data_IF_218492258628
#
_entry.id   IF_218492258628
#
_cell.length_a   1.000
_cell.length_b   1.000
_cell.length_c   1.000
_cell.angle_alpha   90.00
_cell.angle_beta   90.00
_cell.angle_gamma   90.00
#
_symmetry.space_group_name_H-M   'P 1'
#
loop_
_entity.id
_entity.type
_entity.pdbx_description
1 polymer ?
#
# COMPACT_ATOMS: atom_id res chain seq x y z
N UNK A 1 -41.68 -2.80 46.83
CA UNK A 1 -40.35 -2.22 46.34
C UNK A 1 -40.97 -1.56 44.98
N UNK A 2 -40.76 0.01 45.35
CA UNK A 2 -41.51 0.59 43.99
C UNK A 2 -40.62 0.02 42.63
N UNK A 3 -40.64 -0.54 41.74
CA UNK A 3 -39.57 -0.66 40.52
C UNK A 3 -40.20 1.09 39.43
N UNK A 4 -39.17 1.92 39.13
CA UNK A 4 -39.53 2.96 38.78
C UNK A 4 -39.15 2.13 37.19
N UNK A 5 -40.61 2.24 36.45
CA UNK A 5 -40.39 1.83 34.79
C UNK A 5 -39.67 3.40 34.29
N UNK A 6 -38.92 2.83 33.47
CA UNK A 6 -38.14 4.07 32.16
C UNK A 6 -39.46 4.26 31.18
N UNK A 7 -39.01 6.14 31.79
CA UNK A 7 -40.45 6.61 30.46
C UNK A 7 -40.03 6.88 28.86
N UNK A 8 -41.05 6.21 28.10
CA UNK A 8 -40.81 6.26 27.04
C UNK A 8 -40.48 7.64 26.24
N UNK A 9 -40.50 8.82 27.08
CA UNK A 9 -39.89 10.05 26.88
C UNK A 9 -38.70 9.79 26.52
N UNK A 10 -38.19 9.32 27.74
CA UNK A 10 -36.69 9.17 28.51
C UNK A 10 -35.62 7.91 27.37
N UNK A 11 -36.88 7.39 26.55
CA UNK A 11 -36.05 6.58 25.48
C UNK A 11 -35.89 7.21 24.57
N UNK A 12 -37.14 7.95 23.86
CA UNK A 12 -37.49 8.96 22.69
C UNK A 12 -35.99 10.26 22.51
N UNK A 13 -35.93 10.76 23.60
CA UNK A 13 -34.82 11.82 23.72
C UNK A 13 -33.76 10.59 23.29
N UNK A 14 -33.07 9.30 24.15
CA UNK A 14 -32.32 9.25 23.86
C UNK A 14 -31.54 8.55 22.16
N UNK A 15 -32.70 7.51 21.90
CA UNK A 15 -32.28 7.54 20.83
C UNK A 15 -32.46 8.63 19.21
N UNK A 16 -32.80 9.89 19.67
CA UNK A 16 -32.79 11.32 19.18
C UNK A 16 -31.40 11.57 19.41
N UNK A 17 -30.80 11.57 19.93
CA UNK A 17 -29.46 12.20 20.68
C UNK A 17 -28.24 11.58 19.91
N UNK A 18 -28.45 10.30 19.80
CA UNK A 18 -27.95 9.20 19.15
C UNK A 18 -27.78 9.07 17.87
N UNK A 19 -29.24 9.63 17.38
CA UNK A 19 -29.08 9.90 16.06
C UNK A 19 -28.90 11.42 14.97
N UNK A 20 -28.42 12.05 16.00
CA UNK A 20 -27.96 13.40 16.04
C UNK A 20 -26.39 13.27 15.73
N UNK A 21 -25.74 12.62 17.04
CA UNK A 21 -24.51 12.38 17.67
C UNK A 21 -23.86 11.50 16.07
N UNK A 22 -24.66 10.25 15.97
CA UNK A 22 -24.35 9.51 14.56
C UNK A 22 -24.24 10.06 13.40
N UNK A 23 -25.23 11.15 12.96
CA UNK A 23 -25.29 11.84 11.72
C UNK A 23 -24.12 12.74 11.64
N UNK A 24 -23.33 13.42 12.43
CA UNK A 24 -22.23 14.00 12.25
C UNK A 24 -21.00 13.50 12.81
N UNK A 25 -21.05 12.13 13.08
CA UNK A 25 -20.12 11.51 13.72
C UNK A 25 -19.31 10.29 12.39
N UNK A 26 -20.57 9.73 11.59
CA UNK A 26 -20.26 8.82 10.76
C UNK A 26 -19.45 9.61 8.86
N UNK A 27 -19.80 10.52 8.98
CA UNK A 27 -18.79 11.01 8.02
C UNK A 27 -17.14 11.18 8.14
N UNK A 28 -17.33 11.80 9.03
CA UNK A 28 -15.63 11.99 9.84
C UNK A 28 -14.91 10.76 9.69
N UNK A 29 -15.88 9.79 10.38
CA UNK A 29 -14.81 8.47 10.51
C UNK A 29 -14.25 8.00 9.52
N UNK A 30 -14.91 8.02 8.51
CA UNK A 30 -14.67 7.02 6.97
C UNK A 30 -13.47 7.84 6.39
N UNK A 31 -13.22 9.34 6.65
CA UNK A 31 -12.30 10.37 5.88
C UNK A 31 -10.86 9.71 6.87
N UNK A 32 -11.07 9.63 7.99
CA UNK A 32 -10.10 9.67 8.95
C UNK A 32 -9.49 8.32 9.05
N UNK A 33 -10.63 7.33 8.41
CA UNK A 33 -9.89 5.88 8.31
C UNK A 33 -8.95 6.00 7.07
N UNK A 34 -9.40 6.54 5.98
CA UNK A 34 -8.69 6.58 4.57
C UNK A 34 -7.07 7.05 4.79
N UNK A 35 -7.47 8.25 5.69
CA UNK A 35 -5.96 9.13 6.02
C UNK A 35 -4.87 8.16 6.96
N UNK A 36 -5.39 7.42 7.79
CA UNK A 36 -4.91 6.64 8.23
C UNK A 36 -4.36 5.46 7.73
N UNK A 37 -5.00 4.80 6.74
CA UNK A 37 -4.24 3.81 5.70
C UNK A 37 -3.31 4.52 4.97
N UNK A 38 -3.66 5.87 4.42
CA UNK A 38 -2.10 6.20 3.57
C UNK A 38 -1.00 6.90 4.40
N UNK A 39 -1.86 7.02 5.76
CA UNK A 39 0.05 7.56 6.46
C UNK A 39 0.42 6.35 6.87
N UNK A 40 0.36 4.99 7.47
CA UNK A 40 0.39 3.87 7.47
C UNK A 40 1.56 2.96 5.88
N UNK A 41 0.96 3.12 4.91
CA UNK A 41 1.84 2.92 3.66
C UNK A 41 2.72 3.58 3.90
N UNK A 42 2.62 4.92 3.46
CA UNK A 42 3.86 5.86 3.73
C UNK A 42 4.92 5.49 4.37
N UNK A 43 4.34 5.04 5.64
CA UNK A 43 5.32 4.60 7.05
C UNK A 43 6.03 3.08 6.29
N UNK A 44 5.60 2.13 6.08
CA UNK A 44 5.77 1.28 5.38
C UNK A 44 6.91 1.19 4.35
N UNK A 45 6.63 2.19 3.40
CA UNK A 45 6.99 2.78 1.88
C UNK A 45 8.65 2.62 2.98
N UNK A 46 8.40 4.28 3.69
CA UNK A 46 9.77 4.57 4.01
C UNK A 46 10.40 3.70 4.75
N UNK A 47 10.28 2.57 5.72
CA UNK A 47 10.77 1.46 6.03
C UNK A 47 11.43 0.69 5.18
N UNK A 48 10.73 0.02 4.17
CA UNK A 48 11.13 -0.77 3.13
C UNK A 48 12.54 -0.27 2.37
N UNK A 49 11.73 1.08 1.70
CA UNK A 49 12.91 1.84 1.14
C UNK A 49 14.74 1.83 1.92
N UNK A 50 14.70 2.13 3.03
CA UNK A 50 15.82 1.63 4.17
C UNK A 50 16.37 0.09 4.12
N UNK A 51 15.42 -0.44 4.38
CA UNK A 51 15.52 -1.96 4.78
C UNK A 51 16.03 -2.50 3.70
N UNK A 52 15.07 -2.48 2.40
CA UNK A 52 15.94 -3.33 1.42
C UNK A 52 17.19 -3.27 1.03
N UNK A 53 17.79 -2.00 0.65
CA UNK A 53 19.44 -1.54 0.84
C UNK A 53 20.21 -2.41 1.51
N UNK A 54 19.92 -2.28 3.24
CA UNK A 54 20.88 -2.66 4.35
C UNK A 54 20.81 -3.70 4.09
N UNK A 55 19.78 -4.92 4.06
CA UNK A 55 19.67 -6.09 4.08
C UNK A 55 20.92 -6.78 2.75
N UNK A 56 20.42 -5.62 1.47
CA UNK A 56 21.56 -6.69 0.70
C UNK A 56 22.53 -6.09 0.85
N UNK A 57 23.07 -5.30 1.33
CA UNK A 57 24.76 -4.87 2.07
C UNK A 57 24.95 -5.79 3.03
N UNK A 58 24.12 -6.39 3.99
CA UNK A 58 24.59 -6.94 5.17
C UNK A 58 25.13 -8.67 4.86
N UNK A 59 23.81 -9.08 3.54
CA UNK A 59 23.41 -10.42 3.24
C UNK A 59 24.50 -10.38 1.94
N UNK A 60 25.24 -9.08 1.34
CA UNK A 60 25.66 -9.70 0.06
C UNK A 60 24.82 -10.45 -1.32
N UNK A 61 23.86 -9.87 -1.30
CA UNK A 61 23.00 -10.40 -2.09
C UNK A 61 23.06 -9.84 -3.85
N UNK A 62 23.20 -10.23 -4.43
CA UNK A 62 23.05 -9.94 -5.87
C UNK A 62 21.53 -9.30 -6.05
N UNK A 63 21.08 -8.45 -6.56
CA UNK A 63 19.68 -7.96 -7.09
C UNK A 63 19.43 -8.11 -8.22
N UNK A 64 20.65 -8.51 -8.99
CA UNK A 64 20.67 -8.91 -10.76
C UNK A 64 20.46 -10.48 -10.68
N UNK A 65 20.99 -11.37 -9.61
CA UNK A 65 20.91 -12.42 -9.49
C UNK A 65 19.18 -13.28 -9.29
N UNK A 66 18.93 -14.74 -9.20
CA UNK A 66 17.82 -15.09 -8.74
C UNK A 66 17.47 -15.09 -7.38
N UNK A 67 16.41 -14.54 -6.78
CA UNK A 67 15.33 -14.32 -5.81
C UNK A 67 16.36 -15.29 -4.51
N UNK A 68 16.66 -14.41 -3.78
CA UNK A 68 17.47 -15.42 -2.18
C UNK A 68 16.49 -16.83 -1.93
N UNK A 69 17.04 -17.71 -1.46
CA UNK A 69 16.58 -18.66 -1.64
C UNK A 69 15.81 -18.92 0.07
N UNK A 70 14.35 -19.47 -0.46
CA UNK A 70 13.51 -19.44 0.80
C UNK A 70 12.18 -18.57 0.11
N UNK A 71 12.01 -17.73 -0.72
CA UNK A 71 11.12 -16.95 -1.42
C UNK A 71 10.82 -17.26 -2.91
N UNK A 72 9.66 -17.02 -2.99
CA UNK A 72 8.76 -17.28 -4.52
C UNK A 72 9.33 -16.44 -5.21
N UNK A 73 9.85 -15.11 -4.98
CA UNK A 73 9.83 -14.10 -5.95
C UNK A 73 10.49 -12.64 -5.45
N UNK A 74 10.95 -11.66 -5.69
CA UNK A 74 11.61 -10.77 -5.18
C UNK A 74 10.80 -10.03 -4.29
N UNK A 75 9.30 -10.11 -4.65
CA UNK A 75 8.51 -9.08 -4.15
C UNK A 75 8.21 -9.81 -2.63
N UNK A 76 8.23 -11.40 -2.37
CA UNK A 76 8.29 -12.03 -1.13
C UNK A 76 9.23 -11.46 -0.08
N UNK A 77 10.26 -11.57 -0.88
CA UNK A 77 11.56 -11.26 -0.28
C UNK A 77 11.39 -9.75 0.52
N UNK A 78 10.70 -8.66 -0.58
CA UNK A 78 10.40 -7.10 0.25
C UNK A 78 9.68 -7.31 1.06
N UNK A 79 8.75 -8.16 1.11
CA UNK A 79 7.39 -7.81 2.27
C UNK A 79 7.90 -8.44 3.18
N UNK A 80 8.90 -9.61 3.18
CA UNK A 80 9.45 -9.93 4.27
C UNK A 80 10.38 -8.79 5.01
N UNK A 81 11.42 -8.39 4.32
CA UNK A 81 12.59 -7.51 4.63
C UNK A 81 12.06 -5.86 5.19
N UNK A 82 10.59 -6.02 4.79
CA UNK A 82 10.14 -4.71 5.07
C UNK A 82 9.30 -4.78 6.30
N UNK A 83 9.00 -5.97 6.51
CA UNK A 83 8.22 -6.70 7.94
C UNK A 83 6.64 -5.93 7.48
N UNK A 84 6.43 -6.07 5.78
CA UNK A 84 4.96 -5.65 5.92
C UNK A 84 3.59 -6.42 5.87
N UNK A 85 2.76 -6.18 6.05
CA UNK A 85 1.61 -7.31 6.43
C UNK A 85 0.92 -7.06 4.90
N UNK A 86 0.68 -8.86 4.83
CA UNK A 86 0.49 -9.23 3.77
C UNK A 86 -1.22 -8.86 3.86
N UNK A 87 -1.93 -8.69 4.05
CA UNK A 87 -3.76 -7.93 4.02
C UNK A 87 -2.92 -7.03 3.59
N UNK A 88 -2.39 -6.13 3.65
CA UNK A 88 -1.98 -4.36 3.08
C UNK A 88 -1.09 -4.17 1.75
N UNK A 89 -0.30 -5.47 1.93
CA UNK A 89 0.68 -5.27 0.94
C UNK A 89 0.53 -6.84 -0.15
N UNK A 90 0.68 -6.72 -1.12
CA UNK A 90 1.12 -7.86 -2.10
C UNK A 90 2.30 -8.06 -2.86
N UNK A 91 3.09 -9.33 -3.56
CA UNK A 91 3.81 -9.29 -4.10
C UNK A 91 3.13 -9.00 -5.64
N UNK A 92 4.36 -8.39 -6.75
CA UNK A 92 3.66 -8.18 -7.85
C UNK A 92 4.42 -8.88 -8.61
N UNK A 93 4.31 -9.96 -9.70
CA UNK A 93 5.06 -10.12 -11.00
C UNK A 93 4.96 -9.53 -11.65
N UNK A 94 5.68 -8.65 -12.05
CA UNK A 94 5.74 -7.48 -12.75
C UNK A 94 4.64 -7.75 -13.91
N UNK A 95 3.65 -6.78 -14.06
CA UNK A 95 2.40 -6.33 -15.53
C UNK A 95 2.08 -5.09 -15.47
N UNK A 96 2.07 -4.91 -17.18
CA UNK A 96 1.68 -3.12 -16.86
C UNK A 96 2.59 -2.03 -16.58
N UNK A 97 3.48 -1.99 -17.49
CA UNK A 97 4.66 -1.08 -17.51
C UNK A 97 5.60 -0.93 -16.29
N UNK A 98 5.77 -2.10 -15.89
CA UNK A 98 6.65 -2.46 -14.28
C UNK A 98 7.91 -2.62 -15.11
N UNK A 99 9.22 -2.31 -14.21
CA UNK A 99 10.37 -2.29 -14.78
C UNK A 99 11.03 -3.75 -14.06
N UNK A 100 10.04 -4.25 -13.47
CA UNK A 100 10.45 -5.96 -12.94
C UNK A 100 9.01 -6.25 -11.66
N UNK A 101 9.68 -7.43 -10.69
CA UNK A 101 9.22 -7.57 -9.54
C UNK A 101 9.08 -6.39 -8.60
N UNK A 102 7.60 -6.22 -7.80
CA UNK A 102 7.96 -5.71 -7.33
C UNK A 102 6.38 -5.82 -6.47
N UNK A 103 5.92 -4.54 -4.85
CA UNK A 103 5.50 -4.69 -4.10
C UNK A 103 4.48 -3.63 -4.18
N UNK A 104 3.14 -3.58 -4.21
CA UNK A 104 2.11 -2.88 -4.40
C UNK A 104 1.13 -3.16 -2.31
N UNK A 105 0.44 -1.89 -2.39
CA UNK A 105 -0.32 -1.56 -1.49
C UNK A 105 -1.62 -2.11 -1.83
N UNK A 106 -2.20 -2.76 -0.81
CA UNK A 106 -3.48 -3.17 -1.14
C UNK A 106 -4.55 -2.07 -0.56
N UNK A 107 -5.45 -1.86 -1.58
CA UNK A 107 -6.77 -1.15 -0.96
C UNK A 107 -8.13 -1.42 -1.81
N UNK A 108 -9.53 -1.26 -1.26
CA UNK A 108 -10.41 -0.81 -1.89
C UNK A 108 -10.23 -0.58 -3.34
N UNK A 109 -10.40 -1.14 -4.51
CA UNK A 109 -10.63 -0.58 -5.71
C UNK A 109 -12.53 -1.15 -6.41
N UNK A 110 -12.65 -0.35 -7.16
CA UNK A 110 -13.97 -0.26 -8.21
C UNK A 110 -13.22 -1.78 -9.53
N UNK A 111 -14.25 -2.81 -9.13
CA UNK A 111 -13.46 -3.57 -10.90
C UNK A 111 -14.41 -3.09 -12.21
N UNK A 112 -14.26 -2.77 -13.25
CA UNK A 112 -14.64 -2.84 -14.41
C UNK A 112 -16.32 -3.05 -14.39
N UNK A 113 -16.71 -4.06 -13.71
CA UNK A 113 -17.85 -4.47 -13.56
C UNK A 113 -18.76 -3.60 -12.25
N UNK A 114 -18.06 -2.81 -11.57
CA UNK A 114 -19.00 -1.67 -10.95
C UNK A 114 -18.87 -2.52 -9.00
N UNK A 115 -17.92 -3.57 -9.00
CA UNK A 115 -17.72 -4.07 -7.61
C UNK A 115 -17.02 -3.93 -6.87
N UNK A 116 -16.93 -3.94 -5.67
CA UNK A 116 -16.01 -3.21 -4.97
C UNK A 116 -15.48 -4.63 -4.26
N UNK A 117 -13.85 -4.51 -4.44
CA UNK A 117 -12.98 -5.39 -4.02
C UNK A 117 -11.92 -5.48 -3.48
N UNK A 118 -10.85 -6.13 -2.58
CA UNK A 118 -10.12 -5.11 -2.56
C UNK A 118 -8.52 -5.76 -3.40
N UNK A 119 -8.08 -4.68 -3.81
CA UNK A 119 -7.27 -4.52 -4.95
C UNK A 119 -5.55 -4.10 -4.76
N UNK A 120 -4.90 -4.31 -5.56
CA UNK A 120 -3.62 -3.62 -5.93
C UNK A 120 -3.52 -2.58 -6.39
N UNK A 121 -2.74 -1.07 -5.74
CA UNK A 121 -2.34 0.32 -6.34
C UNK A 121 -1.38 0.15 -7.03
N UNK A 122 -1.19 -0.69 -7.90
CA UNK A 122 0.48 -0.74 -8.81
C UNK A 122 1.44 -1.24 -8.28
N UNK A 123 2.68 -1.14 -9.14
CA UNK A 123 4.05 -1.63 -8.20
C UNK A 123 4.80 -0.81 -8.07
N UNK A 124 4.48 0.03 -6.60
CA UNK A 124 5.21 1.36 -5.69
C UNK A 124 6.82 1.33 -6.04
N UNK A 125 7.18 0.11 -5.05
CA UNK A 125 8.32 -0.40 -5.32
C UNK A 125 8.84 -1.25 -5.55
N UNK A 126 9.73 -1.03 -6.69
CA UNK A 126 10.08 -2.28 -7.54
C UNK A 126 11.53 -2.92 -7.52
N UNK A 127 11.95 -3.55 -7.86
CA UNK A 127 13.61 -4.34 -7.92
C UNK A 127 13.65 -4.25 -9.96
N UNK A 128 14.57 -3.86 -10.37
CA UNK A 128 15.01 -3.87 -11.78
C UNK A 128 15.73 -4.80 -11.32
N UNK A 129 15.55 -5.93 -11.81
CA UNK A 129 16.88 -7.42 -11.79
C UNK A 129 17.99 -7.36 -13.30
N UNK A 130 17.61 -6.38 -14.19
CA UNK A 130 18.82 -6.43 -14.96
C UNK A 130 19.48 -4.97 -14.66
N UNK A 131 19.33 -4.01 -13.93
CA UNK A 131 20.51 -2.74 -13.69
C UNK A 131 21.17 -2.88 -11.94
N UNK A 132 20.22 -3.74 -11.05
CA UNK A 132 19.85 -4.24 -9.65
C UNK A 132 19.46 -2.78 -8.78
N UNK A 133 18.74 -2.02 -9.69
CA UNK A 133 18.24 -0.63 -8.58
C UNK A 133 16.72 -1.19 -8.03
N UNK A 134 16.76 -0.56 -6.85
CA UNK A 134 15.42 -0.30 -6.28
C UNK A 134 14.80 0.70 -7.10
N UNK A 135 13.51 0.97 -7.32
CA UNK A 135 12.50 1.70 -7.84
C UNK A 135 11.74 2.15 -7.01
N UNK A 136 11.63 3.60 -6.35
CA UNK A 136 10.49 4.01 -5.82
C UNK A 136 9.71 5.05 -6.73
N UNK A 137 8.64 4.31 -7.63
CA UNK A 137 7.60 5.25 -8.76
C UNK A 137 5.96 5.59 -8.31
N UNK A 138 5.87 6.64 -7.29
CA UNK A 138 4.33 6.82 -7.11
C UNK A 138 3.77 7.20 -8.21
N UNK A 139 4.01 7.33 -8.98
CA UNK A 139 3.40 7.59 -10.51
C UNK A 139 2.67 6.39 -11.14
N UNK A 140 3.35 5.60 -11.05
CA UNK A 140 2.80 4.02 -10.96
C UNK A 140 1.47 3.53 -9.86
N UNK A 141 1.42 4.61 -9.15
CA UNK A 141 0.07 4.34 -8.44
C UNK A 141 -1.14 4.32 -9.46
N UNK A 142 -1.95 3.49 -9.93
CA UNK A 142 -2.73 3.05 -10.75
C UNK A 142 -3.54 3.31 -9.79
N UNK A 143 -5.28 3.90 -9.98
CA UNK A 143 -6.50 3.90 -9.70
C UNK A 143 -7.38 2.88 -9.99
N UNK A 144 -6.78 1.49 -10.73
CA UNK A 144 -7.21 0.36 -11.29
C UNK A 144 -6.55 -0.69 -11.23
N UNK A 145 -6.77 -1.83 -10.68
CA UNK A 145 -6.33 -3.36 -11.11
C UNK A 145 -5.87 -3.33 -12.49
N UNK A 146 -4.34 -3.60 -12.52
CA UNK A 146 -3.73 -3.68 -14.19
C UNK A 146 -3.28 -2.69 -15.23
N UNK A 147 -1.86 -2.01 -14.65
CA UNK A 147 -1.19 -1.50 -15.98
C UNK A 147 -1.76 -0.07 -16.11
N UNK A 148 -1.38 0.70 -16.93
CA UNK A 148 -1.54 2.03 -17.59
C UNK A 148 -2.76 2.45 -18.32
N UNK A 149 -3.50 1.15 -19.05
CA UNK A 149 -4.41 1.59 -20.03
C UNK A 149 -5.78 0.73 -19.06
N UNK A 150 -6.09 0.40 -18.06
CA UNK A 150 -7.53 -0.20 -17.68
C UNK A 150 -8.37 1.43 -17.53
N UNK A 151 -9.55 1.66 -18.16
CA UNK A 151 -10.02 2.87 -18.10
C UNK A 151 -11.35 2.42 -17.13
N UNK A 152 -11.14 3.44 -16.17
CA UNK A 152 -12.63 3.07 -15.62
C UNK A 152 -12.03 2.58 -13.64
N UNK A 153 -12.14 3.36 -12.64
CA UNK A 153 -12.29 3.32 -11.26
C UNK A 153 -11.10 3.15 -9.95
N UNK A 154 -11.20 4.46 -9.42
CA UNK A 154 -9.79 4.70 -8.80
C UNK A 154 -10.56 4.71 -7.18
N UNK A 155 -9.76 3.31 -6.75
CA UNK A 155 -9.68 3.08 -5.61
C UNK A 155 -10.01 4.40 -4.63
N UNK A 156 -10.54 4.68 -3.35
CA UNK A 156 -10.63 6.25 -2.48
C UNK A 156 -8.79 5.78 -2.23
N UNK A 157 -8.73 4.99 -1.54
CA UNK A 157 -6.94 4.49 -1.18
C UNK A 157 -5.68 4.50 -1.89
N UNK A 158 -6.66 4.05 -2.96
CA UNK A 158 -5.10 4.73 -3.94
C UNK A 158 -5.26 5.77 -4.55
N UNK A 159 -6.20 6.17 -4.69
CA UNK A 159 -6.24 7.85 -5.12
C UNK A 159 -5.58 8.79 -4.11
N UNK A 160 -5.84 8.70 -2.43
CA UNK A 160 -5.22 9.08 -1.54
C UNK A 160 -3.75 9.12 -1.79
N UNK A 161 -3.52 7.86 -1.69
CA UNK A 161 -1.78 7.57 -1.76
C UNK A 161 -0.94 8.01 -2.62
N UNK A 162 -1.33 8.40 -4.12
CA UNK A 162 -1.05 8.96 -4.92
C UNK A 162 -1.36 10.53 -4.59
N UNK A 163 -1.63 11.04 -3.89
CA UNK A 163 -2.66 12.26 -4.10
C UNK A 163 -1.15 13.01 -2.50
N UNK A 164 -0.72 11.82 -2.18
CA UNK A 164 0.28 11.93 -0.84
C UNK A 164 1.40 12.22 -1.29
N UNK A 165 1.92 12.30 -2.38
CA UNK A 165 3.22 12.18 -3.19
C UNK A 165 3.16 13.48 -4.12
N UNK A 166 4.07 14.85 -3.93
CA UNK A 166 4.41 15.47 -4.94
C UNK A 166 4.39 14.80 -6.26
N UNK A 167 4.42 15.69 -7.56
CA UNK A 167 5.28 15.38 -8.77
C UNK A 167 6.87 15.34 -8.51
N UNK A 168 7.37 14.55 -9.43
CA UNK A 168 8.74 14.06 -8.82
C UNK A 168 9.36 13.25 -8.22
N UNK A 169 8.08 12.48 -7.01
CA UNK A 169 9.04 11.71 -6.01
C UNK A 169 9.80 10.44 -6.28
N UNK A 170 10.10 10.20 -7.61
CA UNK A 170 10.61 9.24 -7.90
C UNK A 170 12.09 8.85 -7.24
N UNK A 171 12.28 8.05 -7.18
CA UNK A 171 13.38 7.75 -6.48
C UNK A 171 14.19 6.60 -7.06
N UNK A 172 15.44 6.25 -7.38
CA UNK A 172 16.18 4.93 -7.61
C UNK A 172 17.14 4.82 -6.58
N UNK A 173 17.08 4.05 -6.28
CA UNK A 173 18.47 3.25 -5.48
C UNK A 173 19.46 2.17 -6.13
N UNK A 174 20.50 2.55 -6.50
CA UNK A 174 21.59 1.27 -7.15
C UNK A 174 21.39 0.70 -6.02
N UNK A 175 21.59 -0.95 -5.73
CA UNK A 175 22.01 -1.40 -5.09
C UNK A 175 23.04 -2.67 -5.85
N UNK A 176 22.99 -2.88 -6.89
CA UNK A 176 24.11 -3.27 -7.48
C UNK A 176 25.36 -2.89 -6.94
N UNK A 177 26.65 -3.32 -6.31
CA UNK A 177 28.02 -2.73 -6.27
C UNK A 177 28.18 -2.34 -7.70
N UNK A 178 28.75 -1.06 -8.09
CA UNK A 178 29.39 -1.07 -9.39
C UNK A 178 30.86 -1.73 -9.36
N UNK A 179 31.03 -3.07 -9.97
CA UNK A 179 31.98 -3.85 -9.87
C UNK A 179 33.41 -2.90 -9.14
N UNK A 180 33.18 -2.66 -8.07
CA UNK A 180 34.89 -1.62 -7.96
C UNK A 180 35.26 -2.23 -6.48
N UNK A 181 34.90 -3.10 -5.79
CA UNK A 181 35.61 -2.88 -4.66
C UNK A 181 35.40 -5.18 -4.38
N UNK A 182 36.69 -5.74 -5.42
CA UNK A 182 37.18 -7.10 -5.38
C UNK A 182 38.46 -6.69 -4.08
N UNK A 183 38.22 -7.37 -3.09
CA UNK A 183 39.10 -7.05 -2.16
C UNK A 183 40.83 -8.19 -3.07
#
# INVERSE_FOLDING_TARGET
>A
MKRSGFSMIELVFVIVILGVLAAVAVPRFVTTRTDAQVAMARSDIASVLKAIPARVFAENIDPTASTPTGFSSWGDWMIDTGGLDRGRWKAGTGGGGAKGPGIEPLGNVVTQSGSNQTGGCGHIIQLDTTTGNLIFDPNQISGVNGGPNSGGNSGTFCKALKESYPSGSNRIIPLATTGAVKF
#
